data_IF_371877427567
#
_entry.id   IF_371877427567
#
_cell.length_a   1.000
_cell.length_b   1.000
_cell.length_c   1.000
_cell.angle_alpha   90.00
_cell.angle_beta   90.00
_cell.angle_gamma   90.00
#
_symmetry.space_group_name_H-M   'P 1'
#
loop_
_entity.id
_entity.type
_entity.pdbx_description
1 polymer ?
#
# COMPACT_ATOMS: atom_id res chain seq x y z
N UNK A 1 -9.10 -24.50 0.81
CA UNK A 1 -10.17 -24.23 2.15
C UNK A 1 -9.23 -23.69 3.02
N UNK A 2 -8.44 -22.34 3.11
CA UNK A 2 -7.58 -21.98 4.25
C UNK A 2 -7.66 -20.73 4.13
N UNK A 3 -8.77 -20.09 3.99
CA UNK A 3 -8.41 -18.30 3.46
C UNK A 3 -9.41 -17.11 4.27
N UNK A 4 -10.38 -17.55 5.10
CA UNK A 4 -10.92 -17.10 5.78
C UNK A 4 -10.60 -16.16 7.56
N UNK A 5 -10.14 -17.71 7.83
CA UNK A 5 -9.89 -17.60 9.18
C UNK A 5 -8.41 -16.83 9.21
N UNK A 6 -7.76 -16.71 8.89
CA UNK A 6 -6.93 -15.53 8.35
C UNK A 6 -6.70 -14.34 8.71
N UNK A 7 -7.59 -13.73 7.77
CA UNK A 7 -7.79 -12.43 7.56
C UNK A 7 -8.77 -11.68 8.73
N UNK A 8 -9.38 -12.33 9.17
CA UNK A 8 -9.78 -12.18 10.91
C UNK A 8 -8.64 -12.21 11.89
N UNK A 9 -7.99 -12.87 11.78
CA UNK A 9 -6.71 -13.41 12.35
C UNK A 9 -5.92 -11.70 12.34
N UNK A 10 -5.19 -11.50 11.67
CA UNK A 10 -4.96 -10.58 11.26
C UNK A 10 -5.17 -9.20 11.60
N UNK A 11 -6.61 -9.22 11.44
CA UNK A 11 -7.28 -7.56 11.64
C UNK A 11 -7.47 -7.76 13.23
N UNK A 12 -7.31 -9.38 13.66
CA UNK A 12 -7.38 -9.30 15.91
C UNK A 12 -6.08 -9.33 15.62
N UNK A 13 -5.32 -9.11 15.17
CA UNK A 13 -3.65 -9.14 15.89
C UNK A 13 -3.23 -7.60 15.86
N UNK A 14 -3.61 -7.10 14.59
CA UNK A 14 -3.32 -5.94 14.15
C UNK A 14 -3.95 -4.48 14.96
N UNK A 15 -5.59 -4.89 15.22
CA UNK A 15 -6.45 -3.98 15.68
C UNK A 15 -6.39 -4.47 16.96
N UNK A 16 -5.81 -5.21 18.15
CA UNK A 16 -6.07 -5.29 19.10
C UNK A 16 -7.77 -5.04 19.46
N UNK A 17 -8.55 -5.67 20.24
CA UNK A 17 -10.24 -5.44 20.76
C UNK A 17 -9.77 -4.04 20.87
N UNK A 18 -10.50 -2.88 20.28
CA UNK A 18 -10.74 -1.80 21.45
C UNK A 18 -11.62 -0.76 19.29
N UNK A 19 -12.67 -0.67 20.04
CA UNK A 19 -13.79 -0.13 19.28
C UNK A 19 -13.28 1.39 18.49
N UNK A 20 -13.95 1.17 17.15
CA UNK A 20 -13.58 2.25 16.17
C UNK A 20 -13.20 3.43 16.31
N UNK A 21 -14.32 4.10 17.98
CA UNK A 21 -13.56 5.03 18.41
C UNK A 21 -12.18 5.86 18.79
N UNK A 22 -11.98 4.52 19.20
CA UNK A 22 -10.23 4.60 19.57
C UNK A 22 -9.01 4.41 18.54
N UNK A 23 -9.67 4.25 17.10
CA UNK A 23 -8.99 3.85 15.63
C UNK A 23 -9.11 5.75 15.28
N UNK A 24 -9.79 6.12 15.35
CA UNK A 24 -10.21 7.53 15.29
C UNK A 24 -8.85 8.78 15.79
N UNK A 25 -8.39 8.08 16.98
CA UNK A 25 -7.78 8.94 17.75
C UNK A 25 -6.52 8.58 17.60
N UNK A 26 -5.96 7.44 16.66
CA UNK A 26 -4.57 7.41 16.99
C UNK A 26 -4.24 7.26 15.25
N UNK A 27 -5.38 8.07 14.65
CA UNK A 27 -4.68 8.76 12.98
C UNK A 27 -4.32 9.87 12.99
N UNK A 28 -4.29 11.11 14.33
CA UNK A 28 -4.17 12.27 14.91
C UNK A 28 -3.15 11.80 15.64
N UNK A 29 -2.04 11.14 15.60
CA UNK A 29 -0.78 10.99 16.27
C UNK A 29 0.43 11.10 15.56
N UNK A 30 0.92 12.63 15.64
CA UNK A 30 1.96 13.07 14.86
C UNK A 30 3.14 12.16 14.73
N UNK A 31 3.24 11.14 15.33
CA UNK A 31 4.06 10.09 15.64
C UNK A 31 3.86 9.25 14.53
N UNK A 32 2.36 8.76 13.68
CA UNK A 32 2.03 7.49 13.42
C UNK A 32 1.62 8.48 11.47
N UNK A 33 2.24 7.24 10.54
CA UNK A 33 2.04 7.69 9.53
C UNK A 33 1.40 7.21 8.70
N UNK A 34 0.25 6.29 8.50
CA UNK A 34 -0.79 6.15 8.27
C UNK A 34 -1.46 7.04 6.98
N UNK A 35 -1.92 6.22 5.71
CA UNK A 35 -1.96 7.39 4.98
C UNK A 35 -1.26 8.49 4.19
N UNK A 36 0.38 7.79 4.99
CA UNK A 36 1.32 8.72 3.90
C UNK A 36 1.97 7.90 2.92
N UNK A 37 3.26 8.30 2.45
CA UNK A 37 3.87 7.52 1.14
C UNK A 37 5.22 7.86 1.75
N UNK A 38 6.17 6.45 1.82
CA UNK A 38 7.34 6.32 2.04
C UNK A 38 8.20 6.25 0.70
N UNK A 39 9.07 7.13 0.38
CA UNK A 39 9.68 7.11 -0.67
C UNK A 39 11.05 6.50 -0.34
N UNK A 40 11.37 5.01 -1.08
CA UNK A 40 12.58 5.38 -0.94
C UNK A 40 14.18 6.28 -1.11
N UNK A 41 15.11 6.22 -0.54
CA UNK A 41 16.18 7.33 -0.99
C UNK A 41 16.58 6.80 -1.95
N UNK A 42 17.55 7.51 -2.79
CA UNK A 42 18.10 7.37 -3.62
C UNK A 42 19.18 6.22 -3.50
N UNK A 43 20.33 6.29 -2.10
CA UNK A 43 20.62 5.29 -1.42
C UNK A 43 19.92 4.20 -1.34
N UNK A 44 19.06 3.78 -1.17
CA UNK A 44 18.19 2.44 -0.66
C UNK A 44 19.64 1.80 -0.79
N UNK A 45 19.51 0.71 0.52
CA UNK A 45 21.06 -0.41 0.57
C UNK A 45 19.99 -1.72 -0.03
N UNK A 46 18.60 -1.82 0.18
CA UNK A 46 18.15 -2.93 0.41
C UNK A 46 17.15 -2.80 -1.14
N UNK A 47 18.08 -3.46 -2.49
CA UNK A 47 17.42 -3.49 -3.63
C UNK A 47 16.20 -3.94 -3.66
N UNK A 48 15.40 -4.41 -2.47
CA UNK A 48 13.76 -4.72 -3.07
C UNK A 48 12.93 -3.97 -2.97
N UNK A 49 13.59 -2.84 -2.22
CA UNK A 49 12.74 -1.41 -2.15
C UNK A 49 13.70 -0.25 -3.33
N UNK A 50 14.76 -0.70 -3.54
CA UNK A 50 15.57 0.66 -4.89
C UNK A 50 13.97 1.16 -5.49
N UNK A 51 13.93 2.61 -5.42
CA UNK A 51 13.18 3.47 -6.35
C UNK A 51 11.50 3.06 -5.59
N UNK A 52 11.66 2.39 -4.63
CA UNK A 52 9.96 2.29 -4.63
C UNK A 52 9.45 3.37 -3.93
N UNK A 53 8.61 3.00 -3.94
CA UNK A 53 6.93 4.55 -3.12
C UNK A 53 5.96 3.59 -2.64
N UNK A 54 5.60 3.62 -1.53
CA UNK A 54 4.64 3.07 -0.46
C UNK A 54 3.74 3.42 0.31
N UNK A 55 2.52 2.94 -0.45
CA UNK A 55 1.18 3.63 0.72
C UNK A 55 1.56 2.54 1.86
N UNK A 56 1.41 3.60 3.30
CA UNK A 56 1.16 3.05 4.47
C UNK A 56 -0.40 3.22 5.00
N UNK A 57 -0.71 1.95 5.07
CA UNK A 57 -2.31 1.64 5.08
C UNK A 57 -1.83 1.81 6.87
N UNK A 58 -1.37 1.32 7.68
CA UNK A 58 -1.51 1.11 9.15
C UNK A 58 -0.27 1.26 9.15
N UNK A 59 -0.26 2.11 10.92
CA UNK A 59 0.95 2.29 11.61
C UNK A 59 1.10 3.00 12.79
N UNK A 60 0.93 1.82 13.76
CA UNK A 60 0.73 2.11 15.39
C UNK A 60 2.20 1.90 16.08
N UNK A 61 1.60 1.39 17.18
CA UNK A 61 2.67 0.68 18.17
C UNK A 61 3.29 -0.38 17.85
N UNK A 62 2.48 -0.98 17.82
CA UNK A 62 3.06 -2.72 16.99
C UNK A 62 3.67 -2.49 15.54
N UNK A 63 3.46 -1.35 14.87
CA UNK A 63 4.36 -1.51 13.28
C UNK A 63 3.53 -0.96 12.47
N UNK A 64 3.89 -1.58 11.18
CA UNK A 64 3.43 -1.02 10.06
C UNK A 64 3.01 -1.60 9.28
N UNK A 65 2.01 -1.58 8.10
CA UNK A 65 2.11 -2.03 7.15
C UNK A 65 2.10 -0.80 5.81
N UNK A 66 2.52 -1.44 4.89
CA UNK A 66 2.47 -0.49 3.51
C UNK A 66 2.60 -1.18 2.29
N UNK A 67 1.67 -0.95 1.03
CA UNK A 67 2.01 -1.52 -0.48
C UNK A 67 2.49 -0.73 -1.23
N UNK A 68 3.92 -1.42 -1.48
CA UNK A 68 4.26 -0.78 -2.82
C UNK A 68 3.92 -0.54 -3.95
N UNK A 69 3.24 0.09 -4.88
CA UNK A 69 2.90 1.07 -6.00
C UNK A 69 4.09 1.38 -6.69
N UNK A 70 5.21 1.22 -7.10
CA UNK A 70 6.42 2.23 -7.86
C UNK A 70 6.63 0.58 -8.76
N UNK A 71 6.26 -0.43 -8.76
CA UNK A 71 6.52 -1.64 -9.38
C UNK A 71 5.35 -2.18 -9.96
N UNK A 72 4.90 -3.19 -10.97
CA UNK A 72 4.16 -4.16 -11.24
C UNK A 72 4.76 -5.37 -11.13
N UNK A 73 4.08 -6.42 -10.89
CA UNK A 73 4.16 -8.03 -11.20
C UNK A 73 4.48 -8.13 -12.68
N UNK A 74 5.02 -8.56 -13.47
CA UNK A 74 4.66 -9.39 -15.02
C UNK A 74 4.13 -10.95 -14.72
N UNK A 75 4.49 -11.46 -14.23
CA UNK A 75 3.68 -12.70 -13.91
C UNK A 75 2.19 -12.87 -13.88
N UNK A 76 1.84 -11.89 -13.62
CA UNK A 76 0.14 -11.95 -13.43
C UNK A 76 -0.63 -10.44 -13.43
N UNK A 77 -2.26 -10.91 -14.16
CA UNK A 77 -3.11 -9.34 -14.23
C UNK A 77 -4.18 -9.91 -13.31
N UNK A 78 -4.82 -8.68 -13.20
CA UNK A 78 -6.68 -8.57 -12.66
C UNK A 78 -7.12 -9.85 -13.54
N UNK A 79 -6.99 -9.89 -14.23
CA UNK A 79 -8.03 -10.91 -15.19
C UNK A 79 -7.66 -12.57 -14.41
N UNK A 80 -6.16 -12.92 -14.63
CA UNK A 80 -5.57 -13.79 -14.34
C UNK A 80 -5.76 -14.39 -12.08
N UNK A 81 -6.09 -13.19 -11.81
CA UNK A 81 -6.42 -13.09 -10.65
C UNK A 81 -8.09 -13.63 -10.93
N UNK A 82 -8.77 -13.00 -11.02
CA UNK A 82 -10.07 -13.25 -11.23
C UNK A 82 -10.35 -14.64 -11.66
N UNK A 83 -9.80 -15.29 -12.69
CA UNK A 83 -9.85 -16.39 -13.14
C UNK A 83 -9.03 -17.02 -12.18
N UNK A 84 -8.85 -17.09 -11.17
CA UNK A 84 -8.32 -18.48 -10.32
C UNK A 84 -9.85 -18.70 -9.14
N UNK A 85 -10.38 -17.35 -9.08
CA UNK A 85 -11.18 -17.46 -8.45
C UNK A 85 -12.96 -17.89 -9.02
N UNK A 86 -12.44 -18.34 -10.81
CA UNK A 86 -13.96 -18.37 -11.40
C UNK A 86 -14.44 -17.39 -11.23
N UNK A 87 -14.38 -15.62 -11.36
CA UNK A 87 -14.57 -14.46 -11.93
C UNK A 87 -14.88 -14.08 -12.69
N UNK A 88 -15.84 -14.10 -13.52
CA UNK A 88 -15.81 -13.48 -14.85
C UNK A 88 -15.86 -11.66 -15.12
N UNK A 89 -15.26 -11.17 -15.58
CA UNK A 89 -15.29 -10.11 -15.48
C UNK A 89 -16.42 -9.52 -16.61
N UNK A 90 -17.47 -8.41 -16.41
CA UNK A 90 -18.28 -7.62 -17.31
C UNK A 90 -17.27 -6.43 -17.70
N UNK A 91 -17.11 -6.03 -18.97
CA UNK A 91 -16.74 -4.88 -19.52
C UNK A 91 -15.57 -4.15 -18.65
N UNK A 92 -14.55 -4.80 -18.13
CA UNK A 92 -13.63 -4.35 -16.93
C UNK A 92 -12.29 -4.80 -18.23
N UNK A 93 -11.28 -3.62 -18.70
CA UNK A 93 -10.46 -3.65 -19.16
C UNK A 93 -9.21 -4.29 -18.16
N UNK A 94 -8.23 -4.99 -18.31
CA UNK A 94 -7.14 -5.80 -17.81
C UNK A 94 -6.39 -4.82 -16.90
N UNK A 95 -5.90 -5.23 -16.05
CA UNK A 95 -4.71 -4.20 -15.69
C UNK A 95 -3.58 -4.92 -14.71
N UNK A 96 -2.59 -3.98 -14.80
CA UNK A 96 -1.16 -4.75 -14.23
C UNK A 96 -1.63 -4.46 -12.78
N UNK A 97 -0.96 -5.55 -11.94
CA UNK A 97 -1.02 -5.96 -10.66
C UNK A 97 0.22 -5.40 -9.88
N UNK A 98 0.09 -4.79 -9.05
CA UNK A 98 1.23 -4.11 -8.14
C UNK A 98 2.13 -5.11 -7.39
N UNK A 99 3.55 -5.10 -7.10
CA UNK A 99 4.07 -6.06 -6.62
C UNK A 99 4.39 -4.77 -5.17
N UNK A 100 3.28 -5.60 -4.10
CA UNK A 100 2.77 -4.50 -2.95
C UNK A 100 3.82 -5.15 -1.80
N UNK A 101 4.85 -5.88 -2.23
CA UNK A 101 5.92 -6.44 -1.41
C UNK A 101 6.29 -7.51 -0.70
N UNK A 102 7.43 -7.91 0.02
CA UNK A 102 7.92 -9.29 -0.10
C UNK A 102 7.21 -10.50 1.66
N UNK A 103 6.15 -9.75 2.11
CA UNK A 103 5.63 -10.09 3.19
C UNK A 103 4.39 -11.15 2.08
N UNK A 104 3.70 -11.80 2.42
CA UNK A 104 2.97 -12.78 1.96
C UNK A 104 2.45 -12.51 0.54
N UNK A 105 3.56 -12.81 -0.09
CA UNK A 105 3.51 -12.33 -2.16
C UNK A 105 2.33 -13.07 -2.70
N UNK A 106 1.96 -13.91 -2.14
CA UNK A 106 0.06 -14.56 -2.75
C UNK A 106 -1.33 -14.04 -2.23
N UNK A 107 -0.94 -13.03 -0.96
CA UNK A 107 -2.18 -12.53 -0.70
C UNK A 107 -2.43 -10.85 -1.42
N UNK A 108 -4.01 -11.12 -2.00
CA UNK A 108 -4.03 -9.71 -2.76
C UNK A 108 -4.71 -8.63 -1.52
N UNK A 109 -4.66 -7.58 -2.42
CA UNK A 109 -5.40 -6.00 -1.94
C UNK A 109 -5.49 -5.12 -3.03
N UNK A 110 -6.45 -4.54 -2.70
CA UNK A 110 -6.95 -3.55 -3.08
C UNK A 110 -6.97 -2.11 -2.65
N UNK A 111 -6.19 -1.28 -3.29
CA UNK A 111 -6.45 0.01 -2.71
C UNK A 111 -7.36 0.71 -3.65
N UNK A 112 -8.34 1.48 -2.81
CA UNK A 112 -9.03 2.26 -3.71
C UNK A 112 -9.66 3.36 -2.94
N UNK A 113 -10.36 4.33 -3.66
CA UNK A 113 -11.16 5.37 -3.54
C UNK A 113 -12.23 5.31 -2.66
N UNK A 114 -12.96 5.90 -1.71
CA UNK A 114 -13.58 5.86 -0.57
C UNK A 114 -15.02 6.27 -0.89
N UNK A 115 -15.14 6.17 -2.30
CA UNK A 115 -16.66 6.26 -3.08
C UNK A 115 -17.49 4.80 -2.54
N UNK A 116 -16.51 3.80 -2.12
CA UNK A 116 -16.85 2.36 -1.76
C UNK A 116 -16.70 1.67 -0.54
N UNK A 117 -17.60 1.52 0.25
CA UNK A 117 -16.77 0.51 1.17
C UNK A 117 -17.29 -0.48 1.48
N UNK A 118 -16.59 -1.39 2.04
CA UNK A 118 -17.23 -3.12 2.31
C UNK A 118 -16.85 -3.23 3.95
N UNK A 119 -17.65 -4.08 4.81
CA UNK A 119 -17.53 -4.34 6.05
C UNK A 119 -16.21 -4.64 6.62
N UNK A 120 -15.00 -5.48 6.08
CA UNK A 120 -13.98 -5.37 6.23
C UNK A 120 -12.74 -4.39 5.59
N UNK A 121 -13.34 -3.19 5.03
CA UNK A 121 -12.71 -2.25 4.54
C UNK A 121 -12.08 -1.38 5.36
N UNK A 122 -10.63 -1.89 5.18
CA UNK A 122 -9.65 -0.80 6.04
C UNK A 122 -9.71 0.99 5.84
N UNK A 123 -10.25 1.43 6.27
CA UNK A 123 -10.42 2.81 6.26
C UNK A 123 -9.30 3.40 6.46
N UNK A 124 -8.55 4.53 5.70
CA UNK A 124 -6.72 4.69 6.02
C UNK A 124 -7.59 6.38 6.17
N UNK A 125 -7.58 6.62 7.22
CA UNK A 125 -7.97 8.02 7.10
C UNK A 125 -9.32 8.50 6.38
N UNK A 126 -9.33 9.79 5.36
CA UNK A 126 -9.63 10.68 4.48
C UNK A 126 -9.29 10.22 2.99
N UNK A 127 -8.22 9.09 3.19
CA UNK A 127 -7.15 8.78 1.72
C UNK A 127 -7.64 7.80 0.98
N UNK A 128 -7.71 6.69 1.53
CA UNK A 128 -8.08 5.45 0.78
C UNK A 128 -9.02 4.68 1.46
N UNK A 129 -9.14 3.42 0.98
CA UNK A 129 -9.42 2.05 1.25
C UNK A 129 -8.60 1.08 0.97
N UNK A 130 -8.45 0.34 1.98
CA UNK A 130 -7.57 -1.03 1.59
C UNK A 130 -8.41 -2.23 2.17
N UNK A 131 -8.99 -3.32 0.87
CA UNK A 131 -9.58 -4.33 1.14
C UNK A 131 -8.47 -5.58 0.17
N UNK A 132 -9.41 -6.88 1.12
CA UNK A 132 -8.96 -8.15 0.94
C UNK A 132 -9.71 -9.17 0.46
N UNK A 133 -10.79 -8.80 0.81
CA UNK A 133 -12.07 -9.97 0.67
C UNK A 133 -11.77 -9.96 -0.92
N UNK A 134 -12.48 -11.61 -1.19
CA UNK A 134 -13.49 -12.06 -2.52
C UNK A 134 -14.56 -10.97 -3.11
N UNK A 135 -14.95 -10.21 -2.28
CA UNK A 135 -16.36 -8.84 -2.24
C UNK A 135 -16.08 -8.01 -3.03
N UNK A 136 -14.77 -7.70 -2.73
CA UNK A 136 -14.24 -6.05 -3.61
C UNK A 136 -13.62 -6.77 -5.12
N UNK A 137 -13.24 -7.99 -4.76
CA UNK A 137 -13.51 -8.29 -6.59
C UNK A 137 -14.47 -8.94 -7.34
N UNK A 138 -15.42 -9.15 -6.71
CA UNK A 138 -16.46 -9.57 -7.04
C UNK A 138 -17.64 -8.25 -7.65
N UNK A 139 -17.51 -7.04 -6.80
CA UNK A 139 -18.09 -5.99 -7.10
C UNK A 139 -17.24 -4.84 -8.32
N UNK A 140 -15.88 -5.06 -8.13
CA UNK A 140 -14.42 -4.73 -9.26
C UNK A 140 -15.71 -5.61 -10.93
N UNK A 141 -15.19 -6.67 -10.95
CA UNK A 141 -15.79 -7.00 -11.80
C UNK A 141 -17.27 -7.25 -12.32
N UNK A 142 -18.12 -6.92 -12.16
CA UNK A 142 -19.07 -6.39 -11.97
C UNK A 142 -19.61 -5.04 -12.37
N UNK A 143 -18.38 -3.79 -12.47
CA UNK A 143 -18.77 -2.72 -12.97
C UNK A 143 -19.31 -2.15 -11.46
N UNK A 144 -19.14 -2.53 -10.05
CA UNK A 144 -20.00 -1.55 -8.91
C UNK A 144 -18.86 -1.76 -7.78
N UNK A 145 -17.80 -1.64 -8.14
CA UNK A 145 -16.94 -1.84 -7.29
C UNK A 145 -16.45 0.19 -7.24
N UNK A 146 -15.24 0.34 -6.36
CA UNK A 146 -14.98 1.25 -6.65
C UNK A 146 -14.40 2.36 -8.18
N UNK A 147 -14.57 3.97 -7.87
CA UNK A 147 -14.24 4.15 -9.39
C UNK A 147 -12.73 4.64 -9.30
N UNK A 148 -11.72 4.36 -8.43
CA UNK A 148 -10.54 4.20 -8.57
C UNK A 148 -10.06 3.27 -7.80
N UNK A 149 -9.18 2.15 -8.34
CA UNK A 149 -8.59 1.21 -7.53
C UNK A 149 -7.36 1.07 -7.83
N UNK A 150 -6.34 0.24 -7.42
CA UNK A 150 -5.35 -0.29 -8.02
C UNK A 150 -5.07 -2.18 -6.59
N UNK A 151 -4.78 -3.43 -7.74
CA UNK A 151 -4.76 -3.91 -7.15
C UNK A 151 -3.49 -4.31 -6.77
N UNK A 152 -2.43 -5.29 -5.70
CA UNK A 152 -1.55 -5.44 -5.35
C UNK A 152 -1.19 -6.99 -5.03
N UNK A 153 -0.39 -7.68 -5.35
CA UNK A 153 -0.12 -8.60 -4.59
C UNK A 153 1.07 -8.55 -3.40
N UNK A 154 1.37 -9.45 -1.94
CA UNK A 154 1.79 -8.76 -0.87
C UNK A 154 2.06 -7.57 -0.54
N UNK A 155 2.56 -7.20 0.63
CA UNK A 155 2.84 -6.19 1.65
C UNK A 155 4.02 -6.32 2.00
N UNK A 156 4.45 -4.85 2.47
CA UNK A 156 5.31 -4.25 2.98
C UNK A 156 5.33 -4.40 4.28
N UNK A 157 6.38 -4.88 5.51
CA UNK A 157 5.59 -4.95 6.75
C UNK A 157 6.79 -4.54 7.33
N UNK A 158 6.83 -3.79 9.05
CA UNK A 158 7.72 -3.33 10.00
C UNK A 158 6.96 -3.83 11.27
N UNK A 159 7.59 -4.10 11.93
CA UNK A 159 7.66 -4.31 13.69
C UNK A 159 7.62 -3.08 14.41
N UNK A 160 7.70 -3.20 15.61
CA UNK A 160 7.33 -2.39 16.18
C UNK A 160 8.37 -1.18 16.55
N UNK A 161 8.35 0.09 16.10
CA UNK A 161 9.93 0.85 15.94
C UNK A 161 10.70 0.42 15.14
N UNK A 162 10.21 -0.66 13.81
CA UNK A 162 11.24 -0.48 13.18
C UNK A 162 11.25 0.73 11.54
N UNK A 163 9.78 1.02 11.40
CA UNK A 163 9.72 2.02 10.99
C UNK A 163 10.86 3.40 11.31
N UNK A 164 10.66 3.81 12.47
CA UNK A 164 11.03 4.84 13.04
C UNK A 164 12.52 4.82 13.07
N UNK A 165 12.86 3.40 12.96
CA UNK A 165 14.42 3.76 13.19
C UNK A 165 15.12 3.62 11.72
N UNK A 166 14.33 2.97 10.79
CA UNK A 166 14.80 3.01 8.95
C UNK A 166 14.60 4.62 8.51
N UNK A 167 13.57 4.87 9.09
CA UNK A 167 13.84 6.50 8.91
C UNK A 167 14.59 7.27 9.38
N UNK A 168 15.23 7.10 10.63
CA UNK A 168 16.69 7.91 11.48
C UNK A 168 17.84 7.49 10.35
N UNK A 169 18.00 6.40 9.90
CA UNK A 169 18.84 5.32 8.98
C UNK A 169 18.98 6.24 7.63
N UNK A 170 18.06 7.50 7.22
CA UNK A 170 18.06 8.06 5.85
C UNK A 170 17.67 6.72 4.67
N UNK A 171 16.78 5.39 5.06
CA UNK A 171 16.64 4.63 4.28
C UNK A 171 15.21 5.25 3.01
N UNK A 172 14.81 5.79 4.32
CA UNK A 172 13.05 6.24 3.32
C UNK A 172 12.80 7.79 3.87
N UNK A 173 12.48 8.73 2.85
CA UNK A 173 11.55 10.02 3.21
C UNK A 173 10.07 9.43 3.19
N UNK A 174 9.19 10.11 4.11
CA UNK A 174 8.22 10.27 3.98
C UNK A 174 7.20 11.60 3.60
N UNK A 175 6.71 11.66 3.21
CA UNK A 175 5.54 12.18 2.50
C UNK A 175 3.97 12.17 2.86
N UNK A 176 3.40 13.43 2.55
CA UNK A 176 1.73 13.39 3.04
C UNK A 176 0.91 13.24 1.39
N UNK A 177 1.62 14.09 0.40
CA UNK A 177 1.73 13.36 -1.11
C UNK A 177 -0.15 13.33 -1.68
N UNK A 178 -0.09 13.25 -2.97
CA UNK A 178 -1.65 13.16 -3.20
C UNK A 178 -2.31 12.00 -3.03
N UNK A 179 -3.73 11.51 -2.25
CA UNK A 179 -4.27 10.13 -2.67
C UNK A 179 -4.23 9.61 -4.05
N UNK A 180 -3.90 10.84 -5.21
CA UNK A 180 -4.38 10.41 -6.93
C UNK A 180 -2.80 9.41 -7.24
N UNK A 181 -1.83 9.75 -6.67
CA UNK A 181 -1.04 9.18 -6.40
C UNK A 181 -0.79 7.66 -6.70
N UNK A 182 -1.91 7.47 -6.25
CA UNK A 182 -2.16 5.35 -5.94
C UNK A 182 -2.75 5.34 -7.51
N UNK A 183 -3.18 5.74 -8.46
CA UNK A 183 -4.41 5.78 -9.55
C UNK A 183 -3.92 5.84 -10.70
N UNK A 184 -3.29 7.62 -10.52
CA UNK A 184 -3.41 8.22 -12.12
C UNK A 184 -2.15 8.12 -12.89
N UNK A 185 -0.92 7.48 -11.95
CA UNK A 185 0.67 7.83 -12.60
C UNK A 185 1.20 6.17 -13.14
N UNK A 186 1.88 6.05 -13.78
CA UNK A 186 2.17 4.63 -14.26
C UNK A 186 3.58 4.65 -13.07
N UNK A 187 3.48 3.43 -12.88
CA UNK A 187 4.71 2.40 -11.61
C UNK A 187 5.85 2.92 -11.81
N UNK A 188 6.24 3.16 -12.78
CA UNK A 188 7.99 3.21 -12.63
C UNK A 188 8.35 4.81 -13.20
N UNK A 189 7.26 5.46 -13.02
CA UNK A 189 7.32 7.15 -12.92
C UNK A 189 7.19 7.58 -11.42
N UNK A 190 6.39 7.00 -11.12
CA UNK A 190 5.67 7.32 -9.49
C UNK A 190 6.74 7.56 -8.24
N UNK A 191 7.92 7.35 -8.08
CA UNK A 191 8.94 7.46 -7.50
C UNK A 191 9.60 8.20 -7.67
N UNK A 192 9.79 8.65 -8.72
CA UNK A 192 10.36 10.03 -9.68
C UNK A 192 9.70 11.18 -9.24
N UNK A 193 8.10 11.09 -9.86
CA UNK A 193 7.40 12.17 -9.86
C UNK A 193 6.83 12.55 -8.21
N UNK A 194 7.04 11.66 -7.38
CA UNK A 194 7.02 11.95 -5.54
C UNK A 194 7.91 12.58 -5.38
N UNK A 195 9.11 12.33 -5.82
CA UNK A 195 10.09 13.64 -5.54
C UNK A 195 10.37 14.71 -5.55
N UNK A 196 10.13 15.22 -7.22
CA UNK A 196 9.69 16.08 -7.49
C UNK A 196 8.59 16.80 -7.54
N UNK A 197 8.00 16.59 -7.08
CA UNK A 197 6.62 16.88 -5.96
C UNK A 197 7.01 17.36 -4.68
N UNK A 198 8.36 16.86 -4.28
CA UNK A 198 8.73 17.47 -3.08
C UNK A 198 9.64 18.83 -3.14
N UNK A 199 9.98 18.87 -4.59
CA UNK A 199 11.16 20.12 -4.85
C UNK A 199 12.67 19.76 -4.89
N UNK A 200 12.45 18.22 -5.53
CA UNK A 200 13.65 17.20 -5.25
C UNK A 200 14.19 16.61 -6.33
N UNK A 201 14.79 16.97 -7.36
CA UNK A 201 15.61 16.45 -8.02
C UNK A 201 16.20 14.98 -7.78
N UNK A 202 16.06 13.61 -7.46
CA UNK A 202 16.36 12.67 -6.78
C UNK A 202 17.58 11.94 -7.92
N UNK A 203 17.81 12.28 -8.70
CA UNK A 203 18.94 12.12 -9.68
C UNK A 203 20.57 13.15 -9.41
N UNK A 204 20.05 13.91 -8.42
CA UNK A 204 21.26 15.15 -8.34
C UNK A 204 21.42 14.76 -6.64
N UNK A 205 20.31 13.30 -5.73
CA UNK A 205 20.94 13.41 -4.78
C UNK A 205 22.35 12.02 -4.75
N UNK A 206 23.61 12.63 -4.77
CA UNK A 206 24.39 11.46 -4.39
C UNK A 206 24.52 10.56 -3.79
N UNK A 207 24.16 9.47 -4.18
CA UNK A 207 24.26 8.36 -2.83
C UNK A 207 25.80 8.42 -2.16
N UNK A 208 26.32 9.40 -1.82
CA UNK A 208 27.18 9.05 -0.75
C UNK A 208 26.91 10.07 0.23
N UNK A 209 26.57 9.25 1.22
CA UNK A 209 26.04 10.15 2.31
C UNK A 209 27.73 10.49 2.78
N UNK A 210 28.19 11.74 3.24
CA UNK A 210 29.22 12.01 3.54
C UNK A 210 29.85 11.30 5.24
N UNK A 211 30.96 10.62 5.23
CA UNK A 211 30.98 9.87 6.12
C UNK A 211 31.97 11.63 7.03
N UNK A 212 31.38 12.13 7.93
CA UNK A 212 32.46 12.82 8.59
C UNK A 212 32.93 12.32 9.73
#
# INVERSE_FOLDING_TARGET
MLGLSNLLLFIEFFMGRGTQLAYASYMDDPNFFSGQFLLATPGMADPRFARSIIAICSHDEHGALGINIGATSADISFHGILDQFDIEPENLEDRDIFAGGPVEMHRGFILHSLDFNLSDTLQVGDRWGLSSSLDILRAIAKDRGPKKWIAALGYSGWGEGQLEFELTQNGWSITAGEPEWLYETNAENKWEMAWQAQGIDPNMLSGQFGSA
#
